data_IF_123790503848
#
_entry.id   IF_123790503848
#
_cell.length_a   1.000
_cell.length_b   1.000
_cell.length_c   1.000
_cell.angle_alpha   90.00
_cell.angle_beta   90.00
_cell.angle_gamma   90.00
#
_symmetry.space_group_name_H-M   'P 1'
#
loop_
_entity.id
_entity.type
_entity.pdbx_description
1 polymer ?
#
# COMPACT_ATOMS: atom_id res chain seq x y z
N UNK A 1 -72.79 49.96 25.90
CA UNK A 1 -71.67 49.18 25.88
C UNK A 1 -70.61 49.25 24.87
N UNK A 2 -69.80 49.72 25.20
CA UNK A 2 -68.51 49.79 24.20
C UNK A 2 -67.02 50.39 25.04
N UNK A 3 -66.35 49.86 25.07
CA UNK A 3 -65.06 50.14 24.97
C UNK A 3 -64.34 49.71 24.27
N UNK A 4 -63.61 50.66 23.51
CA UNK A 4 -61.85 50.71 22.64
C UNK A 4 -60.79 50.30 23.43
N UNK A 5 -59.87 49.47 23.10
CA UNK A 5 -58.80 49.53 24.11
C UNK A 5 -57.47 49.50 23.01
N UNK A 6 -56.40 50.02 23.38
CA UNK A 6 -55.21 50.29 22.31
C UNK A 6 -54.58 49.24 21.98
N UNK A 7 -54.12 49.57 20.60
CA UNK A 7 -52.43 49.28 20.46
C UNK A 7 -51.46 49.36 20.74
N UNK A 8 -50.95 48.33 20.96
CA UNK A 8 -49.10 48.70 21.76
C UNK A 8 -48.46 47.82 20.95
N UNK A 9 -47.16 47.83 20.67
CA UNK A 9 -46.43 47.60 19.70
C UNK A 9 -45.62 46.53 20.33
N UNK A 10 -45.26 45.44 20.03
CA UNK A 10 -44.21 44.45 20.37
C UNK A 10 -43.25 44.00 18.98
N UNK A 11 -42.30 44.67 19.05
CA UNK A 11 -40.96 44.43 18.51
C UNK A 11 -40.28 42.89 18.68
N UNK A 12 -40.82 42.25 19.01
CA UNK A 12 -39.59 40.80 18.33
C UNK A 12 -38.79 40.94 17.77
N UNK A 13 -37.96 41.46 18.67
CA UNK A 13 -36.23 41.27 17.45
C UNK A 13 -35.81 39.72 17.54
N UNK A 14 -35.86 39.01 16.51
CA UNK A 14 -35.13 37.45 16.81
C UNK A 14 -33.62 37.47 15.88
N UNK A 15 -32.79 37.63 17.45
CA UNK A 15 -31.42 37.15 17.54
C UNK A 15 -31.15 36.24 17.77
N UNK A 16 -30.14 36.17 16.03
CA UNK A 16 -29.92 34.13 16.06
C UNK A 16 -28.66 33.84 17.12
N UNK A 17 -29.06 33.08 17.69
CA UNK A 17 -28.00 32.45 19.01
C UNK A 17 -27.03 31.87 18.07
N UNK A 18 -26.04 32.80 17.68
CA UNK A 18 -24.31 31.74 17.61
C UNK A 18 -23.65 30.94 18.59
N UNK A 19 -24.75 29.75 18.00
CA UNK A 19 -23.80 28.83 19.31
C UNK A 19 -22.46 28.54 18.99
N UNK A 20 -21.47 28.86 19.47
CA UNK A 20 -19.93 28.64 19.79
C UNK A 20 -19.68 27.31 19.99
N UNK A 21 -19.35 26.56 19.02
CA UNK A 21 -18.77 25.50 19.05
C UNK A 21 -17.34 25.33 20.14
N UNK A 22 -17.52 24.81 21.03
CA UNK A 22 -16.29 24.78 21.88
C UNK A 22 -14.93 23.92 21.20
N UNK A 23 -14.23 24.74 21.01
CA UNK A 23 -13.03 24.34 19.98
C UNK A 23 -12.44 22.86 20.95
N UNK A 24 -12.47 21.99 20.57
CA UNK A 24 -12.07 20.84 21.30
C UNK A 24 -10.24 20.73 21.40
N UNK A 25 -10.17 20.96 22.63
CA UNK A 25 -8.84 21.04 23.36
C UNK A 25 -8.03 19.84 22.94
N UNK A 26 -7.44 20.23 22.00
CA UNK A 26 -6.22 19.40 21.24
C UNK A 26 -5.51 18.46 22.33
N UNK A 27 -5.90 17.14 22.88
CA UNK A 27 -5.38 17.04 24.15
C UNK A 27 -3.48 16.89 23.58
N UNK A 28 -2.52 16.85 25.02
CA UNK A 28 -1.23 17.40 24.67
C UNK A 28 -0.79 15.85 24.70
N UNK A 29 -0.05 15.66 23.43
CA UNK A 29 0.50 15.14 22.75
C UNK A 29 1.23 14.78 23.41
N UNK A 30 1.78 13.51 24.44
CA UNK A 30 2.79 12.75 25.33
C UNK A 30 3.95 12.31 24.06
N UNK A 31 5.07 12.70 23.86
CA UNK A 31 6.10 11.81 22.94
C UNK A 31 7.12 11.74 24.41
N UNK A 32 7.09 10.20 24.58
CA UNK A 32 8.22 9.99 25.16
C UNK A 32 9.07 9.07 24.46
N UNK A 33 10.73 9.21 24.72
CA UNK A 33 11.64 8.86 24.09
C UNK A 33 12.29 7.70 25.26
N UNK A 34 12.27 6.49 24.47
CA UNK A 34 13.27 5.42 24.70
C UNK A 34 14.28 5.17 24.23
N UNK A 35 15.43 5.46 25.26
CA UNK A 35 16.55 5.39 24.84
C UNK A 35 17.31 3.74 25.16
N UNK A 36 17.33 2.93 24.61
CA UNK A 36 18.78 1.67 24.91
C UNK A 36 19.63 1.77 23.88
N UNK A 37 20.42 1.79 24.67
CA UNK A 37 21.70 1.04 24.39
C UNK A 37 22.24 -0.62 24.24
N UNK A 38 22.65 -0.82 23.15
CA UNK A 38 23.16 -1.95 22.49
C UNK A 38 24.41 -2.22 22.47
N UNK A 39 25.61 -2.78 23.74
CA UNK A 39 26.41 -3.31 23.23
C UNK A 39 26.99 -4.50 22.44
N UNK A 40 28.06 -4.55 21.87
CA UNK A 40 28.02 -6.01 21.26
C UNK A 40 29.04 -5.61 19.96
N UNK A 41 29.50 -6.66 19.66
CA UNK A 41 30.66 -6.69 18.60
C UNK A 41 29.68 -6.25 17.04
N UNK A 42 29.53 -5.04 16.75
CA UNK A 42 29.29 -4.77 15.84
C UNK A 42 30.36 -4.27 14.83
N UNK A 43 30.20 -4.58 13.52
CA UNK A 43 31.06 -4.78 12.60
C UNK A 43 31.28 -2.92 11.57
N UNK A 44 30.16 -4.09 10.69
CA UNK A 44 28.87 -2.97 9.43
C UNK A 44 27.73 -3.31 9.70
N UNK A 45 27.07 -2.12 10.17
CA UNK A 45 25.21 -1.77 10.27
C UNK A 45 25.12 -1.99 8.81
N UNK A 46 24.01 -2.38 8.03
CA UNK A 46 23.96 -2.21 6.97
C UNK A 46 22.43 -1.83 6.75
N UNK A 47 21.11 -2.62 7.63
CA UNK A 47 19.99 -1.90 8.10
C UNK A 47 19.74 -2.54 9.43
N UNK A 48 18.16 -1.46 9.65
CA UNK A 48 17.89 -1.87 10.72
C UNK A 48 16.09 -2.23 10.54
N UNK A 49 15.53 -3.01 11.45
CA UNK A 49 13.93 -2.86 11.58
C UNK A 49 13.43 -3.43 12.90
N UNK A 50 12.97 -2.18 13.74
CA UNK A 50 11.99 -2.74 15.24
C UNK A 50 10.84 -3.42 14.85
N UNK A 51 10.63 -4.36 15.63
CA UNK A 51 9.24 -5.46 15.90
C UNK A 51 8.70 -4.46 16.47
N UNK A 52 6.84 -4.75 16.51
CA UNK A 52 6.10 -4.32 17.46
C UNK A 52 6.17 -4.95 19.03
N UNK A 53 7.05 -5.62 19.50
CA UNK A 53 7.38 -6.22 20.91
C UNK A 53 8.99 -5.35 21.03
N UNK A 54 9.04 -4.12 20.47
CA UNK A 54 10.38 -3.47 20.58
C UNK A 54 12.03 -3.90 20.64
N UNK A 55 11.78 -5.26 19.79
CA UNK A 55 12.58 -6.39 19.50
C UNK A 55 13.55 -5.50 17.97
N UNK A 56 14.96 -5.74 17.82
CA UNK A 56 15.64 -5.22 16.85
C UNK A 56 15.76 -5.80 15.97
N UNK A 57 15.92 -6.19 14.28
CA UNK A 57 17.01 -7.39 13.59
C UNK A 57 17.41 -6.12 13.29
N UNK A 58 18.72 -6.08 13.08
CA UNK A 58 20.15 -5.36 12.74
C UNK A 58 20.66 -6.35 11.27
N UNK A 59 21.63 -5.84 10.04
CA UNK A 59 22.16 -6.65 9.27
C UNK A 59 23.12 -6.59 9.63
N UNK A 60 24.15 -7.39 9.32
CA UNK A 60 25.81 -7.21 9.13
C UNK A 60 26.39 -7.46 7.67
N UNK A 61 26.24 -6.91 6.96
CA UNK A 61 26.47 -7.38 5.57
C UNK A 61 28.09 -7.98 5.38
N UNK A 62 29.05 -7.19 6.46
CA UNK A 62 30.45 -7.73 6.27
C UNK A 62 30.34 -9.02 6.61
N UNK A 63 30.03 -9.74 7.79
CA UNK A 63 29.91 -11.05 8.48
C UNK A 63 29.02 -11.80 7.88
N UNK A 64 28.27 -11.13 6.60
CA UNK A 64 27.33 -12.13 6.46
C UNK A 64 26.16 -13.20 7.78
N UNK A 65 25.90 -11.93 8.40
CA UNK A 65 24.74 -12.43 9.60
C UNK A 65 24.02 -11.24 10.00
N UNK A 66 22.70 -12.17 10.81
CA UNK A 66 22.05 -10.76 11.37
C UNK A 66 22.35 -10.59 12.66
N UNK A 67 21.79 -9.67 13.67
CA UNK A 67 21.72 -9.66 15.26
C UNK A 67 20.29 -9.40 15.30
N UNK A 68 19.31 -10.24 16.57
CA UNK A 68 18.56 -9.81 17.35
C UNK A 68 18.75 -9.47 18.60
N UNK A 69 18.36 -8.05 18.35
CA UNK A 69 18.85 -7.45 19.55
C UNK A 69 16.79 -7.71 20.44
N UNK A 70 16.32 -8.40 21.63
CA UNK A 70 15.66 -8.62 22.30
C UNK A 70 15.86 -7.94 23.45
N UNK A 71 14.99 -7.64 24.58
CA UNK A 71 15.29 -7.39 26.01
C UNK A 71 16.45 -7.96 26.62
N UNK A 72 17.15 -9.08 26.44
CA UNK A 72 18.05 -9.77 26.84
C UNK A 72 19.17 -8.87 26.77
N UNK A 73 20.14 -9.18 27.62
CA UNK A 73 21.29 -8.30 27.73
C UNK A 73 22.58 -8.64 26.68
N UNK A 74 22.47 -9.59 25.82
CA UNK A 74 23.50 -9.92 24.69
C UNK A 74 22.04 -10.51 23.40
N UNK A 75 22.55 -9.33 22.03
CA UNK A 75 22.31 -9.54 20.71
C UNK A 75 22.45 -11.10 20.47
N UNK A 76 21.05 -12.27 19.80
CA UNK A 76 21.50 -13.08 19.71
C UNK A 76 22.08 -13.28 18.04
N UNK A 77 22.97 -13.84 17.62
CA UNK A 77 23.31 -14.02 16.31
C UNK A 77 22.34 -15.09 15.80
N UNK A 78 22.36 -14.87 14.49
CA UNK A 78 21.36 -14.95 13.34
C UNK A 78 21.76 -15.57 12.35
N UNK A 79 21.58 -16.98 11.49
CA UNK A 79 22.56 -17.21 10.35
C UNK A 79 23.98 -16.77 10.18
N UNK A 80 24.38 -17.54 9.25
CA UNK A 80 25.75 -17.29 9.05
C UNK A 80 25.77 -17.47 7.19
N UNK A 81 27.67 -17.44 6.71
CA UNK A 81 27.77 -17.38 5.63
C UNK A 81 27.44 -18.56 4.99
N UNK A 82 26.95 -19.05 4.31
CA UNK A 82 26.61 -20.02 3.36
C UNK A 82 25.01 -20.19 2.52
N UNK A 83 24.64 -21.34 1.37
CA UNK A 83 23.42 -20.90 0.73
C UNK A 83 22.70 -22.13 1.32
N UNK A 84 22.74 -23.00 2.97
CA UNK A 84 21.74 -23.55 3.08
C UNK A 84 20.51 -23.23 4.07
N UNK A 85 19.81 -23.71 4.60
CA UNK A 85 18.95 -23.45 5.36
C UNK A 85 19.37 -22.12 6.22
N UNK A 86 18.77 -21.19 6.70
CA UNK A 86 18.95 -20.19 7.52
C UNK A 86 20.75 -19.54 7.21
N UNK A 87 21.09 -19.71 5.99
CA UNK A 87 22.44 -19.23 5.28
C UNK A 87 22.35 -17.65 5.08
N UNK A 88 23.11 -17.27 4.76
CA UNK A 88 23.59 -16.06 3.63
C UNK A 88 24.50 -15.89 2.92
N UNK A 89 24.59 -15.29 1.88
CA UNK A 89 25.55 -15.11 1.20
C UNK A 89 25.97 -13.24 1.15
N UNK A 90 24.26 -12.80 0.52
CA UNK A 90 24.30 -11.17 0.15
C UNK A 90 23.00 -10.31 1.14
N UNK A 91 22.99 -10.08 2.57
CA UNK A 91 21.84 -9.31 3.17
C UNK A 91 21.71 -8.23 2.45
N UNK A 92 21.00 -7.90 1.87
CA UNK A 92 20.80 -6.82 0.86
C UNK A 92 19.60 -5.71 1.74
N UNK A 93 18.48 -6.44 2.68
CA UNK A 93 17.54 -5.79 3.01
C UNK A 93 16.57 -6.36 4.07
N UNK A 94 16.44 -5.67 4.79
CA UNK A 94 14.91 -6.34 5.90
C UNK A 94 13.97 -5.44 6.34
N UNK A 95 13.03 -6.38 6.74
CA UNK A 95 11.50 -4.92 6.74
C UNK A 95 10.69 -6.45 7.89
N UNK A 96 9.52 -5.92 8.12
CA UNK A 96 8.56 -6.83 8.97
C UNK A 96 7.16 -6.94 7.74
N UNK A 97 6.80 -7.91 8.39
CA UNK A 97 5.93 -8.81 7.34
C UNK A 97 4.52 -9.28 8.51
N UNK A 98 3.74 -9.18 8.72
CA UNK A 98 2.51 -10.06 9.90
C UNK A 98 2.93 -10.53 11.06
N UNK A 99 3.45 -8.89 11.25
CA UNK A 99 4.49 -9.44 13.05
C UNK A 99 5.75 -10.04 12.91
N UNK A 100 6.63 -10.75 11.60
CA UNK A 100 7.54 -11.19 11.31
C UNK A 100 8.37 -10.53 11.08
N UNK A 101 9.74 -10.66 11.26
CA UNK A 101 10.66 -9.94 10.17
C UNK A 101 10.99 -10.94 8.64
N UNK A 102 11.73 -10.62 7.87
CA UNK A 102 11.98 -10.81 6.85
C UNK A 102 13.28 -10.58 6.57
N UNK A 103 14.41 -10.80 5.78
CA UNK A 103 15.64 -10.98 5.43
C UNK A 103 15.97 -10.99 3.74
N UNK A 104 16.52 -10.05 3.24
CA UNK A 104 16.49 -10.48 1.63
C UNK A 104 17.69 -10.82 0.86
N UNK A 105 17.94 -11.91 0.95
CA UNK A 105 19.23 -12.50 -0.17
C UNK A 105 19.54 -12.20 -1.18
N UNK A 106 20.01 -11.10 -1.54
CA UNK A 106 20.46 -10.70 -3.16
C UNK A 106 21.16 -11.88 -4.18
N UNK A 107 22.34 -12.48 -3.33
CA UNK A 107 22.73 -13.39 -3.94
C UNK A 107 22.25 -14.84 -3.90
N UNK A 108 21.43 -15.25 -2.96
CA UNK A 108 20.59 -16.84 -2.95
C UNK A 108 19.27 -16.15 -3.18
N UNK A 109 18.88 -14.68 -3.91
CA UNK A 109 17.94 -14.29 -4.76
C UNK A 109 16.53 -14.58 -3.65
N UNK A 110 16.75 -14.50 -2.34
CA UNK A 110 15.79 -15.35 -1.46
C UNK A 110 15.35 -14.13 0.10
N UNK A 111 13.81 -14.51 0.32
CA UNK A 111 13.43 -13.87 1.34
C UNK A 111 13.39 -15.07 2.59
N UNK A 112 14.20 -14.67 3.69
CA UNK A 112 13.88 -15.97 4.68
C UNK A 112 13.35 -14.84 6.01
N UNK A 113 11.95 -15.44 6.37
CA UNK A 113 11.06 -14.94 7.74
C UNK A 113 11.67 -15.49 8.68
N UNK A 114 11.87 -14.41 10.01
CA UNK A 114 12.18 -14.88 11.18
C UNK A 114 11.08 -14.33 12.36
N UNK A 115 11.03 -15.02 13.15
CA UNK A 115 9.95 -14.68 13.77
C UNK A 115 10.95 -13.87 15.63
N UNK A 116 9.83 -13.25 15.87
CA UNK A 116 10.33 -12.27 16.98
C UNK A 116 11.32 -12.98 17.75
N UNK A 117 10.75 -14.25 18.32
CA UNK A 117 12.26 -14.97 19.01
C UNK A 117 13.47 -15.16 18.40
N UNK A 118 13.40 -14.81 16.94
CA UNK A 118 15.43 -15.07 16.22
C UNK A 118 15.00 -16.74 15.83
N UNK A 119 13.60 -17.18 15.79
CA UNK A 119 13.63 -18.82 14.63
C UNK A 119 13.15 -18.34 13.66
N UNK A 120 13.94 -18.97 12.58
CA UNK A 120 13.85 -19.28 11.58
C UNK A 120 12.54 -19.84 11.21
N UNK A 121 11.67 -18.76 10.01
CA UNK A 121 10.48 -19.71 9.52
C UNK A 121 11.10 -20.26 7.95
N UNK A 122 9.89 -19.95 7.23
CA UNK A 122 10.20 -20.33 5.62
C UNK A 122 10.70 -19.33 4.55
N UNK A 123 11.75 -19.58 3.87
CA UNK A 123 12.30 -19.26 2.98
C UNK A 123 11.64 -19.45 1.79
N UNK A 124 11.95 -18.24 1.07
CA UNK A 124 10.97 -18.23 -0.38
C UNK A 124 12.06 -17.32 -1.54
N UNK A 125 12.35 -19.01 -2.29
CA UNK A 125 13.40 -18.35 -3.59
C UNK A 125 12.66 -17.38 -4.44
N UNK A 126 13.09 -16.30 -5.20
CA UNK A 126 12.59 -15.41 -5.91
C UNK A 126 12.42 -16.12 -7.38
N UNK A 127 13.61 -16.87 -7.57
CA UNK A 127 13.13 -17.92 -8.86
C UNK A 127 12.07 -17.92 -8.87
N UNK A 128 11.40 -18.87 -8.28
CA UNK A 128 10.04 -19.14 -8.32
C UNK A 128 9.21 -18.39 -8.88
N UNK A 129 9.30 -16.75 -8.71
CA UNK A 129 8.48 -15.69 -9.37
C UNK A 129 9.29 -15.20 -11.11
N UNK A 130 10.25 -15.46 -10.86
CA UNK A 130 10.91 -14.81 -12.40
C UNK A 130 10.13 -15.94 -13.17
N UNK A 131 10.00 -16.97 -14.00
CA UNK A 131 9.23 -17.84 -14.21
C UNK A 131 7.72 -17.20 -14.37
N UNK A 132 7.27 -16.73 -13.92
CA UNK A 132 6.24 -15.83 -14.41
C UNK A 132 6.48 -14.59 -15.09
N UNK A 133 5.27 -14.69 -16.05
CA UNK A 133 5.72 -13.52 -17.10
C UNK A 133 5.51 -11.96 -16.94
N UNK A 134 4.85 -11.63 -15.70
CA UNK A 134 4.72 -10.52 -15.37
C UNK A 134 6.10 -10.14 -14.39
N UNK A 135 7.02 -10.99 -14.72
CA UNK A 135 8.40 -10.72 -13.65
C UNK A 135 9.78 -11.57 -14.63
N UNK A 136 9.48 -11.22 -15.61
CA UNK A 136 10.61 -11.27 -16.93
C UNK A 136 11.58 -9.85 -16.65
N UNK A 137 12.54 -10.17 -16.46
CA UNK A 137 13.88 -8.46 -16.72
C UNK A 137 14.27 -7.91 -15.11
N UNK A 138 13.63 -8.87 -14.59
CA UNK A 138 14.08 -7.88 -13.04
C UNK A 138 15.31 -8.78 -12.37
N UNK A 139 16.76 -7.90 -13.02
CA UNK A 139 18.01 -8.36 -12.66
C UNK A 139 18.38 -7.86 -11.24
N UNK A 140 17.44 -7.27 -10.45
CA UNK A 140 18.66 -6.18 -8.75
C UNK A 140 17.13 -5.64 -8.23
N UNK A 141 16.30 -6.51 -7.14
CA UNK A 141 15.58 -5.68 -6.56
C UNK A 141 16.47 -4.48 -5.54
N UNK A 142 15.91 -3.84 -5.34
CA UNK A 142 16.65 -2.29 -5.00
C UNK A 142 16.15 -1.79 -4.04
N UNK A 143 14.90 -1.79 -3.65
CA UNK A 143 14.44 -1.80 -2.50
C UNK A 143 13.57 -3.00 -2.01
N UNK A 144 12.80 -3.71 -1.16
CA UNK A 144 11.95 -4.30 -0.39
C UNK A 144 11.31 -3.37 0.93
N UNK A 145 10.12 -2.95 0.72
CA UNK A 145 9.16 -2.31 1.56
C UNK A 145 8.10 -3.09 1.70
N UNK A 146 7.22 -3.01 3.18
CA UNK A 146 5.79 -3.17 3.69
C UNK A 146 5.00 -2.51 3.41
N UNK A 147 4.05 -2.63 2.53
CA UNK A 147 2.90 -2.14 2.13
C UNK A 147 1.29 -2.60 3.49
N UNK A 148 1.25 -3.85 3.86
CA UNK A 148 0.94 -4.13 4.52
C UNK A 148 1.09 -4.62 5.68
N UNK A 149 0.94 -5.29 7.05
CA UNK A 149 1.11 -5.89 7.85
C UNK A 149 1.35 -7.27 6.80
N UNK A 150 0.28 -7.82 5.99
CA UNK A 150 0.44 -8.77 5.12
C UNK A 150 1.32 -9.09 3.66
N UNK A 151 1.40 -7.84 3.39
CA UNK A 151 2.36 -7.35 1.96
C UNK A 151 3.53 -6.38 2.07
N UNK A 152 4.23 -7.59 0.79
CA UNK A 152 5.43 -6.87 0.67
C UNK A 152 5.88 -6.25 -0.76
N UNK A 153 6.32 -5.29 -0.95
CA UNK A 153 6.69 -4.57 -2.29
C UNK A 153 7.70 -4.53 -2.29
N UNK A 154 8.16 -5.53 -3.13
CA UNK A 154 9.74 -5.48 -3.59
C UNK A 154 9.72 -4.24 -4.76
N UNK A 155 10.64 -3.34 -4.60
CA UNK A 155 10.47 -2.90 -5.77
C UNK A 155 11.96 -2.76 -6.51
N UNK A 156 11.79 -3.42 -7.37
CA UNK A 156 12.66 -3.70 -8.52
C UNK A 156 13.45 -2.68 -9.35
N UNK A 157 14.52 -1.80 -9.54
CA UNK A 157 15.00 -1.45 -10.50
C UNK A 157 15.63 -2.31 -11.71
N UNK A 158 14.83 -2.62 -12.90
CA UNK A 158 15.69 -2.98 -13.76
C UNK A 158 16.29 -1.28 -14.73
N UNK A 159 18.08 -1.91 -13.88
CA UNK A 159 18.87 -0.64 -15.32
C UNK A 159 18.27 -0.33 -16.59
N UNK A 160 18.00 1.06 -16.69
CA UNK A 160 17.26 1.67 -18.13
C UNK A 160 16.17 1.14 -18.65
N UNK A 161 15.17 0.75 -17.67
CA UNK A 161 13.99 0.93 -17.86
C UNK A 161 12.96 1.93 -17.48
N UNK A 162 13.19 2.85 -15.97
CA UNK A 162 11.87 3.63 -15.55
C UNK A 162 11.40 2.80 -14.83
N UNK A 163 11.12 1.23 -15.10
CA UNK A 163 9.88 0.43 -14.65
C UNK A 163 10.81 -0.13 -12.98
N UNK A 164 9.41 0.02 -12.15
CA UNK A 164 8.73 -0.44 -11.11
C UNK A 164 8.38 -1.33 -10.59
N UNK A 165 8.33 -2.57 -10.47
CA UNK A 165 7.81 -4.36 -10.29
C UNK A 165 5.97 -3.75 -9.67
N UNK A 166 5.71 -5.22 -10.51
CA UNK A 166 4.25 -5.08 -9.39
C UNK A 166 4.21 -6.73 -8.72
N UNK A 167 4.03 -6.76 -7.34
CA UNK A 167 3.95 -7.75 -6.81
C UNK A 167 2.67 -8.25 -6.33
N UNK A 168 2.56 -9.58 -6.33
CA UNK A 168 0.96 -10.02 -5.51
C UNK A 168 1.46 -10.85 -4.30
N UNK A 169 0.86 -10.50 -3.20
CA UNK A 169 0.92 -10.76 -1.79
C UNK A 169 -0.58 -11.19 -1.37
N UNK A 170 -0.69 -12.21 -0.25
CA UNK A 170 -2.32 -11.73 0.49
C UNK A 170 -3.58 -11.32 -0.47
N UNK A 171 -3.52 -11.93 -1.30
CA UNK A 171 -4.65 -11.62 -2.77
C UNK A 171 -5.18 -10.59 -2.97
N UNK A 172 -3.66 -9.58 -2.91
CA UNK A 172 -4.19 -8.13 -3.52
C UNK A 172 -3.07 -7.78 -4.41
N UNK A 173 -3.07 -6.98 -5.48
CA UNK A 173 -1.74 -6.89 -6.14
C UNK A 173 -1.72 -4.84 -6.36
N UNK A 174 -0.39 -4.39 -6.37
CA UNK A 174 -0.01 -3.35 -6.26
C UNK A 174 0.74 -3.12 -7.47
N UNK A 175 0.85 -1.86 -7.73
CA UNK A 175 1.76 -1.64 -9.25
C UNK A 175 2.05 0.00 -8.37
N UNK A 176 3.60 -0.31 -8.56
CA UNK A 176 4.31 1.00 -8.54
C UNK A 176 4.70 1.55 -10.05
N UNK A 177 4.52 2.53 -10.73
CA UNK A 177 5.05 3.59 -12.04
C UNK A 177 5.72 4.76 -11.67
N UNK A 178 6.72 4.70 -11.55
CA UNK A 178 7.57 6.00 -12.57
C UNK A 178 8.66 6.29 -12.02
N UNK A 179 9.71 7.25 -12.57
CA UNK A 179 10.76 7.60 -11.69
C UNK A 179 10.56 8.85 -11.21
N UNK A 180 10.80 9.01 -9.83
CA UNK A 180 10.64 9.82 -8.77
C UNK A 180 8.93 10.24 -8.02
N UNK A 181 8.14 9.47 -8.30
CA UNK A 181 6.94 9.86 -7.18
C UNK A 181 6.13 7.99 -7.17
N UNK A 182 6.36 8.13 -5.66
CA UNK A 182 6.22 7.20 -5.30
C UNK A 182 4.36 7.24 -4.82
N UNK A 183 3.52 6.88 -6.36
CA UNK A 183 2.27 6.74 -6.22
C UNK A 183 2.22 5.22 -6.03
N UNK A 184 1.59 4.54 -4.96
CA UNK A 184 0.99 3.44 -4.72
C UNK A 184 -0.45 2.86 -4.37
N UNK A 185 -1.01 2.58 -5.93
CA UNK A 185 -2.47 2.05 -6.04
C UNK A 185 -2.71 0.73 -5.79
N UNK A 186 -3.40 0.27 -5.27
CA UNK A 186 -4.14 -1.18 -4.97
C UNK A 186 -5.02 -1.28 -6.91
N UNK A 187 -4.90 -2.19 -7.16
CA UNK A 187 -5.03 -2.92 -8.56
C UNK A 187 -6.08 -3.64 -8.78
N UNK A 188 -6.11 -4.75 -7.64
CA UNK A 188 -7.32 -5.59 -7.57
C UNK A 188 -7.22 -6.28 -6.20
N UNK A 189 -8.73 -6.71 -5.76
CA UNK A 189 -8.79 -7.92 -4.66
C UNK A 189 -9.38 -9.31 -5.34
N UNK A 190 -9.09 -10.57 -5.16
CA UNK A 190 -9.83 -11.65 -6.04
C UNK A 190 -10.88 -12.41 -4.91
N UNK A 191 -11.74 -12.48 -5.29
CA UNK A 191 -12.98 -13.38 -5.12
C UNK A 191 -13.48 -13.47 -6.91
N UNK A 192 -12.38 -14.56 -7.72
CA UNK A 192 -13.41 -14.83 -8.90
C UNK A 192 -12.13 -13.54 -9.81
N UNK A 193 -11.22 -13.73 -10.61
CA UNK A 193 -10.49 -13.58 -11.57
C UNK A 193 -9.61 -14.58 -12.38
N UNK A 194 -10.10 -15.09 -13.21
CA UNK A 194 -9.06 -15.64 -14.22
C UNK A 194 -8.66 -14.23 -14.95
N UNK A 195 -7.21 -13.91 -14.97
CA UNK A 195 -6.64 -12.78 -15.99
C UNK A 195 -6.96 -11.29 -15.51
N UNK A 196 -5.87 -11.40 -15.06
CA UNK A 196 -5.52 -9.60 -14.14
C UNK A 196 -3.86 -9.52 -15.15
N UNK A 197 -4.19 -8.45 -16.44
CA UNK A 197 -3.05 -8.36 -17.09
C UNK A 197 -2.89 -6.86 -16.53
N UNK A 198 -1.64 -6.51 -16.34
CA UNK A 198 -1.22 -5.24 -16.11
C UNK A 198 -2.27 -4.07 -16.96
N UNK A 199 -2.57 -3.15 -16.51
CA UNK A 199 -2.51 -1.40 -17.37
C UNK A 199 -1.97 -0.99 -17.55
N UNK A 200 -1.20 -1.11 -18.84
CA UNK A 200 -0.61 -0.06 -19.94
C UNK A 200 -1.84 0.21 -21.29
N UNK A 201 -2.31 1.26 -20.78
CA UNK A 201 -3.52 2.09 -21.26
C UNK A 201 -2.82 2.03 -22.73
N UNK A 202 -2.92 1.53 -23.46
CA UNK A 202 -3.20 1.96 -24.84
C UNK A 202 -4.54 2.19 -26.02
N UNK A 203 -5.34 1.42 -24.76
CA UNK A 203 -6.66 0.64 -25.40
C UNK A 203 -7.51 2.44 -24.97
N UNK A 204 -7.20 3.38 -24.19
CA UNK A 204 -8.04 4.66 -24.47
C UNK A 204 -6.67 6.30 -24.38
N UNK A 205 -6.78 6.94 -24.89
CA UNK A 205 -5.64 7.78 -24.83
C UNK A 205 -5.71 8.71 -23.08
N UNK A 206 -4.49 9.07 -22.52
CA UNK A 206 -3.79 9.58 -21.53
C UNK A 206 -5.33 10.50 -20.74
N UNK A 207 -5.59 11.29 -21.46
CA UNK A 207 -6.38 12.54 -21.39
C UNK A 207 -7.70 11.27 -21.19
N UNK A 208 -8.06 10.98 -21.44
CA UNK A 208 -9.46 10.18 -22.04
C UNK A 208 -9.09 9.57 -20.36
N UNK A 209 -8.37 8.78 -19.54
CA UNK A 209 -8.51 7.86 -18.94
C UNK A 209 -8.31 9.24 -17.75
N UNK A 210 -7.85 10.35 -17.84
CA UNK A 210 -7.91 11.03 -16.65
C UNK A 210 -9.26 11.57 -16.76
N UNK A 211 -10.13 11.74 -17.76
CA UNK A 211 -11.35 12.03 -17.58
C UNK A 211 -12.30 11.53 -16.93
N UNK A 212 -11.93 9.96 -17.23
CA UNK A 212 -12.71 8.76 -16.35
C UNK A 212 -12.56 8.75 -15.07
N UNK A 213 -11.08 9.07 -14.75
CA UNK A 213 -10.70 8.47 -13.23
C UNK A 213 -11.74 10.11 -12.36
N UNK A 214 -11.58 11.41 -13.14
CA UNK A 214 -11.91 12.45 -12.38
C UNK A 214 -13.83 12.42 -12.00
N UNK A 215 -14.41 11.73 -13.10
CA UNK A 215 -15.74 11.15 -13.38
C UNK A 215 -16.10 10.23 -12.18
N UNK A 216 -15.61 9.25 -11.93
CA UNK A 216 -15.82 8.42 -10.74
C UNK A 216 -15.54 8.84 -9.46
N UNK A 217 -14.41 9.83 -9.33
CA UNK A 217 -14.01 10.50 -8.17
C UNK A 217 -15.44 11.33 -7.85
N UNK A 218 -16.17 11.64 -8.39
CA UNK A 218 -17.14 12.98 -8.45
C UNK A 218 -18.46 11.94 -8.42
N UNK A 219 -18.44 10.75 -8.89
CA UNK A 219 -19.63 9.63 -8.65
C UNK A 219 -19.46 9.51 -7.39
N UNK A 220 -18.16 8.87 -6.72
CA UNK A 220 -17.89 8.42 -5.52
C UNK A 220 -18.14 9.66 -4.05
N UNK A 221 -18.39 10.81 -4.52
CA UNK A 221 -18.47 11.72 -3.44
C UNK A 221 -20.51 11.57 -3.27
N UNK A 222 -20.83 11.21 -4.38
CA UNK A 222 -22.64 10.93 -4.26
C UNK A 222 -22.55 9.84 -3.40
N UNK A 223 -24.16 9.87 -3.35
CA UNK A 223 -24.63 8.64 -2.39
C UNK A 223 -25.74 7.85 -3.00
N UNK A 224 -26.01 6.52 -2.74
CA UNK A 224 -27.16 6.26 -2.74
C UNK A 224 -28.16 6.29 -4.54
N UNK A 225 -29.21 6.44 -4.32
CA UNK A 225 -29.62 6.97 -5.83
C UNK A 225 -29.01 7.77 -6.84
N UNK A 226 -28.34 8.86 -6.03
CA UNK A 226 -27.74 9.84 -7.04
C UNK A 226 -26.34 9.38 -7.13
N UNK A 227 -25.47 8.71 -6.60
CA UNK A 227 -24.36 7.77 -6.81
C UNK A 227 -24.81 6.54 -8.33
N UNK A 228 -25.74 5.82 -8.14
CA UNK A 228 -26.08 4.97 -8.86
C UNK A 228 -25.84 5.55 -10.12
N UNK A 229 -26.69 6.71 -10.49
CA UNK A 229 -27.24 7.71 -11.17
C UNK A 229 -25.69 8.13 -12.35
N UNK A 230 -24.83 8.96 -11.29
CA UNK A 230 -23.55 9.15 -11.60
C UNK A 230 -22.65 8.05 -12.58
N UNK A 231 -23.18 6.70 -11.83
CA UNK A 231 -21.97 5.97 -12.31
C UNK A 231 -22.45 5.29 -13.79
N UNK A 232 -24.23 5.21 -14.03
CA UNK A 232 -24.89 4.87 -15.51
C UNK A 232 -24.41 5.58 -16.38
N UNK A 233 -24.41 6.70 -16.07
CA UNK A 233 -24.20 8.24 -17.24
C UNK A 233 -22.71 7.70 -17.68
N UNK A 234 -21.47 7.55 -16.19
CA UNK A 234 -20.03 7.15 -16.68
C UNK A 234 -20.00 6.02 -17.42
N UNK A 235 -20.60 4.99 -17.24
CA UNK A 235 -20.80 3.61 -17.78
C UNK A 235 -21.46 4.10 -19.52
N UNK A 236 -22.22 4.53 -19.83
CA UNK A 236 -23.05 4.90 -20.97
C UNK A 236 -21.79 5.93 -21.67
N UNK A 237 -20.81 6.80 -20.98
CA UNK A 237 -19.86 7.38 -21.74
C UNK A 237 -18.68 6.66 -22.14
N UNK A 238 -18.00 5.70 -21.66
CA UNK A 238 -16.98 4.91 -21.42
C UNK A 238 -17.38 4.09 -22.73
N UNK A 239 -18.95 3.25 -22.93
CA UNK A 239 -19.24 2.74 -23.98
C UNK A 239 -19.07 3.39 -25.31
N UNK A 240 -18.99 4.33 -25.45
CA UNK A 240 -18.84 5.47 -26.97
C UNK A 240 -17.35 5.11 -27.30
N UNK A 241 -16.69 5.05 -26.13
CA UNK A 241 -15.39 5.23 -26.48
C UNK A 241 -14.75 3.15 -26.95
N UNK A 242 -15.26 2.46 -27.05
CA UNK A 242 -15.47 1.14 -27.27
C UNK A 242 -15.02 1.34 -28.76
N UNK A 243 -15.25 2.40 -30.02
CA UNK A 243 -15.52 2.40 -31.22
C UNK A 243 -14.00 3.16 -31.05
N UNK A 244 -13.57 3.46 -30.71
CA UNK A 244 -11.98 4.20 -30.93
C UNK A 244 -10.72 3.41 -30.15
N UNK A 245 -11.30 2.17 -29.21
CA UNK A 245 -10.49 1.80 -28.56
C UNK A 245 -9.76 0.67 -28.99
N UNK A 246 -8.28 0.43 -28.83
CA UNK A 246 -6.96 -0.54 -29.20
C UNK A 246 -7.49 -2.15 -28.75
N UNK A 247 -8.03 -1.79 -27.40
CA UNK A 247 -8.87 -3.12 -26.40
C UNK A 247 -10.04 -2.81 -26.24
N UNK A 248 -11.33 -3.41 -27.37
CA UNK A 248 -12.45 -2.67 -27.18
C UNK A 248 -13.09 -3.39 -26.14
N UNK A 249 -12.66 -4.81 -25.82
CA UNK A 249 -13.30 -5.97 -24.73
C UNK A 249 -13.54 -5.79 -23.20
N UNK A 250 -11.99 -4.81 -23.40
CA UNK A 250 -10.99 -4.33 -21.92
C UNK A 250 -12.46 -2.99 -21.64
N UNK A 251 -12.46 -1.80 -22.59
CA UNK A 251 -13.52 -0.99 -22.50
C UNK A 251 -15.06 -1.52 -22.37
N UNK A 252 -15.50 -2.46 -22.65
CA UNK A 252 -16.78 -2.96 -22.26
C UNK A 252 -17.20 -3.94 -21.21
N UNK A 253 -16.20 -4.20 -20.60
CA UNK A 253 -15.69 -4.64 -19.35
C UNK A 253 -15.71 -3.65 -18.53
N UNK A 254 -14.75 -3.10 -18.79
CA UNK A 254 -15.10 -1.46 -17.48
C UNK A 254 -16.03 -0.68 -17.49
N UNK A 255 -16.77 -0.78 -18.36
CA UNK A 255 -18.47 -0.15 -18.62
C UNK A 255 -19.26 -1.23 -17.79
N UNK A 256 -19.03 -2.42 -17.60
CA UNK A 256 -19.91 -3.16 -17.55
C UNK A 256 -19.82 -3.32 -15.91
N UNK A 257 -18.67 -3.23 -15.30
CA UNK A 257 -18.23 -2.92 -13.84
C UNK A 257 -18.96 -1.72 -12.82
N UNK A 258 -19.11 -0.62 -13.99
CA UNK A 258 -19.54 0.44 -13.31
C UNK A 258 -21.45 0.52 -13.08
N UNK A 259 -21.42 -0.08 -14.36
CA UNK A 259 -23.26 -0.48 -13.88
C UNK A 259 -23.49 -1.71 -13.09
N UNK A 260 -22.24 -2.70 -12.81
CA UNK A 260 -22.53 -3.54 -11.55
C UNK A 260 -22.24 -2.27 -9.98
N UNK A 261 -21.66 -1.97 -10.46
CA UNK A 261 -21.06 -0.81 -8.97
C UNK A 261 -22.29 0.15 -8.54
N UNK A 262 -23.36 0.48 -9.96
CA UNK A 262 -24.29 1.68 -9.30
C UNK A 262 -25.82 1.08 -9.16
N UNK A 263 -25.79 -0.72 -9.80
CA UNK A 263 -26.59 -1.76 -8.84
C UNK A 263 -26.70 -2.31 -7.40
N UNK A 264 -25.19 -1.77 -6.93
CA UNK A 264 -25.00 -2.20 -5.52
C UNK A 264 -25.41 -1.03 -4.72
N UNK A 265 -26.68 -1.60 -3.84
CA UNK A 265 -27.29 -0.61 -2.76
C UNK A 265 -26.41 -0.38 -1.76
#
# INVERSE_FOLDING_TARGET
MNRFALTSRLLVGLLPLLTVLPLAAQAPTLTATLTRTVTGDFTYVGSMVIGADGSVLVSQPSDVRLLLVTAAPEPKVLGRRGAGPNEFQFIQGLGLAGGKFWAYDAQLQRITFIEPTGAFGPSQPLEGLAGKPALRGFMSPSLVAVVTPDSLLVAASAEGTGMLGMIELAERHFMITGAGQLAMREVARRAAAPNCAVIQGNGVSAARTTAIATALDAAETKRGAARATALRALAGTVDKDVAGATDKARVKSLAAEMRRLAAAK
#
